data_IF_379768343040
#
_entry.id   IF_379768343040
#
_cell.length_a   1.000
_cell.length_b   1.000
_cell.length_c   1.000
_cell.angle_alpha   90.00
_cell.angle_beta   90.00
_cell.angle_gamma   90.00
#
_symmetry.space_group_name_H-M   'P 1'
#
loop_
_entity.id
_entity.type
_entity.pdbx_description
1 polymer ?
#
# COMPACT_ATOMS: atom_id res chain seq x y z
N UNK A 1 -3.89 -8.73 -5.31
CA UNK A 1 -3.95 -8.99 -3.66
C UNK A 1 -5.27 -8.42 -3.32
N UNK A 2 -6.81 -9.27 -2.38
CA UNK A 2 -7.37 -8.88 -1.56
C UNK A 2 -6.93 -9.01 0.04
N UNK A 3 -7.37 -7.61 0.70
CA UNK A 3 -7.20 -7.58 2.52
C UNK A 3 -8.45 -7.84 2.68
N UNK A 4 -8.42 -8.70 3.43
CA UNK A 4 -10.01 -8.73 4.45
C UNK A 4 -10.16 -7.46 5.02
N UNK A 5 -11.11 -6.77 4.56
CA UNK A 5 -11.50 -5.41 5.51
C UNK A 5 -12.13 -5.82 6.55
N UNK A 6 -12.92 -6.64 6.55
CA UNK A 6 -13.39 -7.55 8.38
C UNK A 6 -12.46 -7.79 9.25
N UNK A 7 -11.50 -8.29 8.68
CA UNK A 7 -9.95 -8.59 9.89
C UNK A 7 -9.51 -7.00 9.70
N UNK A 8 -9.53 -6.04 9.15
CA UNK A 8 -9.15 -4.12 9.34
C UNK A 8 -10.34 -3.94 10.31
N UNK A 9 -11.52 -4.32 10.18
CA UNK A 9 -12.42 -3.27 11.07
C UNK A 9 -12.46 -4.44 12.74
N UNK A 10 -11.84 -5.65 12.59
CA UNK A 10 -11.57 -6.26 14.17
C UNK A 10 -10.64 -5.97 14.57
N UNK A 11 -9.48 -5.22 14.20
CA UNK A 11 -8.30 -4.64 14.49
C UNK A 11 -8.75 -2.98 15.09
N UNK A 12 -9.10 -2.18 14.45
CA UNK A 12 -9.93 -1.13 14.54
C UNK A 12 -10.56 -1.21 16.28
N UNK A 13 -11.14 -2.04 16.10
CA UNK A 13 -11.99 -2.24 17.41
C UNK A 13 -11.19 -2.84 18.59
N UNK A 14 -10.46 -3.73 18.27
CA UNK A 14 -9.25 -4.21 19.21
C UNK A 14 -8.34 -3.43 20.20
N UNK A 15 -8.15 -2.17 18.75
CA UNK A 15 -6.96 -1.69 18.79
C UNK A 15 -7.78 0.00 19.93
N UNK A 16 -9.19 0.26 19.20
CA UNK A 16 -9.55 1.80 19.75
C UNK A 16 -8.83 2.85 18.54
N UNK A 17 -8.79 2.37 17.67
CA UNK A 17 -8.03 3.54 16.24
C UNK A 17 -9.06 3.51 15.16
N UNK A 18 -8.96 4.37 14.23
CA UNK A 18 -9.43 4.98 13.16
C UNK A 18 -9.45 3.58 12.33
N UNK A 19 -9.92 3.46 11.67
CA UNK A 19 -10.00 2.40 10.37
C UNK A 19 -8.97 2.92 9.33
N UNK A 20 -8.99 4.08 9.21
CA UNK A 20 -8.24 5.11 8.61
C UNK A 20 -6.82 4.74 8.91
N UNK A 21 -6.42 4.62 10.19
CA UNK A 21 -5.45 4.57 10.45
C UNK A 21 -4.46 2.92 10.85
N UNK A 22 -5.68 1.94 11.03
CA UNK A 22 -5.26 0.45 10.50
C UNK A 22 -4.73 0.57 9.26
N UNK A 23 -5.66 1.24 8.30
CA UNK A 23 -5.40 0.90 6.54
C UNK A 23 -3.67 1.82 6.13
N UNK A 24 -3.31 2.81 6.91
CA UNK A 24 -2.48 3.58 6.44
C UNK A 24 -1.19 2.80 7.32
N UNK A 25 -1.47 2.08 8.58
CA UNK A 25 -0.13 1.33 8.61
C UNK A 25 -0.13 0.20 8.13
N UNK A 26 -0.85 -0.83 7.68
CA UNK A 26 -0.82 -1.52 6.14
C UNK A 26 -0.11 -1.63 5.15
N UNK A 27 -1.23 -0.12 4.69
CA UNK A 27 -0.10 0.47 3.29
C UNK A 27 1.68 0.53 3.81
N UNK A 28 1.87 0.99 4.91
CA UNK A 28 3.12 0.82 5.36
C UNK A 28 3.54 0.36 5.15
N UNK A 29 3.18 -1.06 5.95
CA UNK A 29 3.52 -2.15 5.77
C UNK A 29 4.45 -2.84 4.82
N UNK A 30 3.19 -2.90 4.21
CA UNK A 30 3.32 -3.07 2.60
C UNK A 30 4.34 -3.08 1.83
N UNK A 31 4.43 -1.23 1.67
CA UNK A 31 5.67 -0.44 1.09
C UNK A 31 6.80 -1.05 1.36
N UNK A 32 7.17 -1.36 2.66
CA UNK A 32 8.17 -1.89 3.03
C UNK A 32 8.63 -3.17 3.07
N UNK A 33 7.34 -4.17 2.55
CA UNK A 33 7.69 -5.45 2.13
C UNK A 33 7.93 -5.12 0.79
N UNK A 34 7.11 -4.29 0.04
CA UNK A 34 7.47 -4.63 -1.24
C UNK A 34 9.04 -3.69 -1.20
N UNK A 35 9.87 -3.08 -0.83
CA UNK A 35 10.95 -2.21 -1.36
C UNK A 35 12.20 -3.39 -1.07
N UNK A 36 11.51 -4.32 -0.51
CA UNK A 36 12.89 -5.83 -0.18
C UNK A 36 12.29 -6.89 -1.01
N UNK A 37 11.70 -6.34 -2.62
CA UNK A 37 11.52 -7.77 -3.62
C UNK A 37 12.43 -6.92 -4.12
N UNK A 38 13.29 -7.77 -5.10
CA UNK A 38 13.69 -7.53 -6.17
C UNK A 38 12.95 -6.88 -7.25
N UNK A 39 13.80 -5.76 -8.27
CA UNK A 39 13.37 -4.57 -9.13
C UNK A 39 12.08 -4.20 -8.55
N UNK A 40 11.63 -3.51 -7.22
CA UNK A 40 11.22 -2.61 -6.86
C UNK A 40 11.51 -1.34 -6.94
N UNK A 41 10.81 -0.23 -7.03
CA UNK A 41 10.95 1.17 -7.54
C UNK A 41 11.34 1.45 -6.22
N UNK A 42 12.15 2.74 -6.26
CA UNK A 42 12.67 3.71 -5.07
C UNK A 42 11.67 4.48 -4.84
N UNK A 43 10.62 4.88 -5.99
CA UNK A 43 9.30 5.92 -5.21
C UNK A 43 8.40 5.29 -5.78
N UNK A 44 7.75 4.66 -4.65
CA UNK A 44 6.09 4.08 -4.81
C UNK A 44 5.61 4.22 -3.05
N UNK A 45 4.23 3.85 -3.42
CA UNK A 45 3.42 4.12 -2.50
C UNK A 45 2.53 2.96 -2.85
N UNK A 46 1.93 2.26 -1.84
CA UNK A 46 0.73 1.49 -1.70
C UNK A 46 -0.39 2.19 -1.29
N UNK A 47 -1.79 1.27 -1.85
CA UNK A 47 -3.36 1.77 -1.46
C UNK A 47 -3.93 0.71 -1.10
N UNK A 48 -4.75 0.66 -0.30
CA UNK A 48 -5.75 -0.55 0.17
C UNK A 48 -7.31 0.48 -0.49
N UNK A 49 -7.72 -0.53 -1.08
CA UNK A 49 -9.38 0.11 -1.57
C UNK A 49 -9.59 -0.16 -0.27
N UNK A 50 -10.70 0.78 0.53
CA UNK A 50 -11.25 0.29 1.82
C UNK A 50 -12.29 -0.42 1.60
N UNK A 51 -12.95 -0.61 0.38
CA UNK A 51 -14.24 -1.29 0.49
C UNK A 51 -14.04 -2.39 0.12
N UNK A 52 -13.21 -2.61 -1.44
CA UNK A 52 -12.94 -3.91 -1.92
C UNK A 52 -11.89 -4.86 -0.77
N UNK A 53 -10.85 -4.19 -0.19
CA UNK A 53 -9.59 -4.84 -0.03
C UNK A 53 -8.50 -4.83 -0.62
N UNK A 54 -8.51 -3.90 -2.23
CA UNK A 54 -7.70 -4.26 -3.04
C UNK A 54 -6.41 -3.94 -3.03
N UNK A 55 -4.91 -4.34 -2.92
CA UNK A 55 -3.86 -4.06 -2.74
C UNK A 55 -3.19 -3.30 -4.20
N UNK A 56 -3.20 -2.00 -4.48
CA UNK A 56 -2.11 -1.75 -5.37
C UNK A 56 -0.99 -1.09 -5.50
N UNK A 57 0.01 -1.38 -5.87
CA UNK A 57 1.47 -0.58 -5.56
C UNK A 57 1.46 0.15 -6.56
N UNK A 58 1.74 1.45 -6.28
CA UNK A 58 1.80 2.72 -7.68
C UNK A 58 3.34 3.21 -7.59
N UNK A 59 4.35 2.55 -8.54
CA UNK A 59 5.15 3.26 -8.78
C UNK A 59 5.40 4.66 -9.43
N UNK A 60 6.19 5.33 -9.04
CA UNK A 60 6.63 7.10 -9.24
C UNK A 60 7.92 7.38 -10.13
N UNK A 61 7.67 7.77 -10.70
CA UNK A 61 8.95 8.34 -11.66
C UNK A 61 9.04 9.92 -11.38
N UNK A 62 9.95 10.36 -10.57
CA UNK A 62 10.13 11.42 -9.69
C UNK A 62 11.43 12.43 -10.68
N UNK A 63 10.83 14.24 -10.80
CA UNK A 63 12.28 14.57 -11.36
C UNK A 63 13.10 14.93 -10.47
N UNK A 64 13.78 15.58 -10.53
CA UNK A 64 15.20 16.05 -9.96
C UNK A 64 15.08 17.01 -8.56
N UNK A 65 13.36 17.54 -8.86
CA UNK A 65 13.02 18.60 -7.52
C UNK A 65 11.93 17.12 -6.86
N UNK A 66 12.07 16.14 -6.97
CA UNK A 66 11.09 15.28 -6.57
C UNK A 66 9.74 15.26 -6.61
N UNK A 67 9.71 16.10 -7.76
CA UNK A 67 7.97 15.71 -8.28
C UNK A 67 7.73 14.72 -8.89
N UNK A 68 6.32 14.18 -8.89
CA UNK A 68 6.16 12.74 -9.61
C UNK A 68 5.27 13.48 -11.06
N UNK A 69 6.25 12.96 -11.95
CA UNK A 69 6.24 12.65 -13.56
C UNK A 69 4.98 12.18 -13.58
N UNK A 70 5.09 11.06 -13.56
CA UNK A 70 4.38 9.53 -13.22
C UNK A 70 3.85 9.00 -12.51
N UNK A 71 3.27 8.22 -12.62
CA UNK A 71 2.46 6.90 -11.89
C UNK A 71 2.01 6.10 -12.45
N UNK A 72 2.41 4.68 -12.27
CA UNK A 72 2.12 3.31 -12.87
C UNK A 72 2.11 2.09 -12.15
N UNK A 73 0.91 1.25 -12.48
CA UNK A 73 0.25 0.10 -11.15
C UNK A 73 2.29 -0.94 -11.77
N UNK A 74 2.26 -1.14 -10.63
CA UNK A 74 3.64 -1.71 -10.34
C UNK A 74 4.10 -2.98 -9.44
N UNK A 75 2.43 -3.40 -9.37
CA UNK A 75 1.82 -4.51 -8.22
C UNK A 75 2.52 -6.11 -8.41
N UNK A 76 3.44 -6.34 -7.77
CA UNK A 76 4.37 -7.62 -8.29
C UNK A 76 3.06 -8.65 -8.06
N UNK A 77 3.46 -9.72 -9.07
CA UNK A 77 2.74 -11.15 -9.21
C UNK A 77 2.45 -11.66 -8.01
N UNK A 78 1.58 -11.92 -7.27
CA UNK A 78 1.67 -12.61 -6.04
C UNK A 78 2.16 -11.92 -4.47
N UNK A 79 2.15 -10.46 -4.88
CA UNK A 79 2.28 -9.55 -3.76
C UNK A 79 1.17 -9.51 -2.51
N UNK A 80 1.80 -10.36 -1.41
CA UNK A 80 0.43 -10.64 -0.70
C UNK A 80 1.31 -11.91 0.19
#
# INVERSE_FOLDING_TARGET
MNIDISALRGIEREKGISFATVVEAIETALLTAYRHKEGAEAHARVVVDRKTGEVTVFAQDVDTEGAIIREYDDTPSGFG
#
